data_IF_201275204984
#
_entry.id   IF_201275204984
#
_cell.length_a   1.000
_cell.length_b   1.000
_cell.length_c   1.000
_cell.angle_alpha   90.00
_cell.angle_beta   90.00
_cell.angle_gamma   90.00
#
_symmetry.space_group_name_H-M   'P 1'
#
loop_
_entity.id
_entity.type
_entity.pdbx_description
1 polymer ?
#
# COMPACT_ATOMS: atom_id res chain seq x y z
N UNK A 1 -16.01 23.54 8.19
CA UNK A 1 -14.95 22.82 7.38
C UNK A 1 -14.31 23.43 6.68
N UNK A 2 -12.79 23.32 7.24
CA UNK A 2 -11.60 23.58 7.22
C UNK A 2 -10.66 23.69 5.59
N UNK A 3 -11.35 23.00 4.67
CA UNK A 3 -10.85 22.40 3.77
C UNK A 3 -11.89 22.79 2.41
N UNK A 4 -12.97 23.20 2.71
CA UNK A 4 -13.94 23.08 1.48
C UNK A 4 -14.54 22.04 0.62
N UNK A 5 -13.65 21.97 -0.28
CA UNK A 5 -14.17 21.15 -1.34
C UNK A 5 -12.98 19.41 -1.26
N UNK A 6 -12.14 20.07 -0.02
CA UNK A 6 -10.89 18.79 -0.37
C UNK A 6 -12.14 17.17 -0.16
N UNK A 7 -11.35 16.27 -0.34
CA UNK A 7 -12.00 14.87 0.06
C UNK A 7 -11.19 14.32 1.11
N UNK A 8 -11.78 13.61 2.15
CA UNK A 8 -11.31 12.96 2.97
C UNK A 8 -10.88 11.44 2.41
N UNK A 9 -9.98 10.51 3.02
CA UNK A 9 -9.46 9.25 2.83
C UNK A 9 -9.41 8.82 4.04
N UNK A 10 -10.32 7.83 3.87
CA UNK A 10 -10.07 6.61 5.65
C UNK A 10 -8.56 5.39 5.18
N UNK A 11 -7.98 5.87 6.01
CA UNK A 11 -6.75 4.82 5.87
C UNK A 11 -7.13 3.57 6.29
N UNK A 12 -6.14 2.83 6.25
CA UNK A 12 -6.41 1.02 6.07
C UNK A 12 -5.11 0.68 5.86
N UNK A 13 -4.37 0.84 6.92
CA UNK A 13 -3.02 0.12 7.04
C UNK A 13 -2.93 -1.51 7.41
N UNK A 14 -1.39 -1.84 7.49
CA UNK A 14 -1.87 -3.45 7.91
C UNK A 14 -1.94 -3.72 9.20
N UNK A 15 -2.92 -4.91 9.16
CA UNK A 15 -3.00 -5.56 10.74
C UNK A 15 -1.90 -6.24 11.19
N UNK A 16 -1.23 -5.24 12.26
CA UNK A 16 0.27 -5.82 13.14
C UNK A 16 1.22 -5.04 12.50
N UNK A 17 2.49 -5.73 12.20
CA UNK A 17 3.59 -4.72 11.66
C UNK A 17 3.54 -4.54 10.42
N UNK A 18 3.98 -3.31 9.91
CA UNK A 18 4.06 -2.44 8.33
C UNK A 18 5.56 -3.30 8.06
N UNK A 19 5.65 -4.12 6.64
CA UNK A 19 6.56 -4.56 5.67
C UNK A 19 6.52 -6.45 6.25
N UNK A 20 5.75 -7.08 7.33
CA UNK A 20 6.06 -7.92 7.38
C UNK A 20 4.77 -8.98 6.82
N UNK A 21 4.91 -9.20 6.00
CA UNK A 21 4.18 -10.58 5.42
C UNK A 21 4.10 -11.69 6.48
N UNK A 22 4.67 -12.08 7.28
CA UNK A 22 4.98 -13.42 7.84
C UNK A 22 4.49 -13.67 9.21
N UNK A 23 4.28 -11.33 9.91
CA UNK A 23 2.93 -11.63 10.75
C UNK A 23 1.61 -11.12 10.47
N UNK A 24 1.00 -11.91 9.40
CA UNK A 24 -0.17 -11.42 8.97
C UNK A 24 -1.22 -12.26 9.57
N UNK A 25 -2.18 -11.03 9.93
CA UNK A 25 -3.48 -11.92 10.91
C UNK A 25 -4.16 -12.81 9.54
N UNK A 26 -4.53 -14.09 10.13
CA UNK A 26 -4.99 -15.56 9.07
C UNK A 26 -6.28 -14.10 8.21
N UNK A 27 -6.69 -14.59 7.40
CA UNK A 27 -7.59 -13.79 6.05
C UNK A 27 -8.92 -13.23 6.46
N UNK A 28 -9.67 -14.66 7.01
CA UNK A 28 -11.28 -14.37 7.76
C UNK A 28 -10.86 -13.43 8.59
N UNK A 29 -10.05 -13.49 9.78
CA UNK A 29 -9.61 -12.81 11.04
C UNK A 29 -9.61 -11.29 10.45
N UNK A 30 -8.51 -11.04 9.60
CA UNK A 30 -8.38 -9.43 8.97
C UNK A 30 -9.49 -9.16 8.25
N UNK A 31 -10.73 -9.47 7.77
CA UNK A 31 -11.47 -9.05 6.85
C UNK A 31 -12.10 -8.75 7.94
N UNK A 32 -12.78 -9.55 9.60
CA UNK A 32 -13.33 -9.33 10.53
C UNK A 32 -13.03 -7.80 11.69
N UNK A 33 -11.73 -8.08 11.21
CA UNK A 33 -10.60 -6.29 12.00
C UNK A 33 -11.13 -5.06 11.12
N UNK A 34 -10.79 -5.23 10.13
CA UNK A 34 -10.89 -4.46 8.53
C UNK A 34 -12.24 -3.89 8.65
N UNK A 35 -13.56 -5.21 9.05
CA UNK A 35 -14.63 -4.45 8.86
C UNK A 35 -15.20 -3.39 9.81
N UNK A 36 -14.58 -3.90 11.49
CA UNK A 36 -14.66 -3.30 12.06
C UNK A 36 -14.05 -1.56 11.85
N UNK A 37 -13.27 -1.64 11.84
CA UNK A 37 -12.69 -0.14 11.18
C UNK A 37 -13.02 0.23 9.91
N UNK A 38 -13.76 -0.11 8.97
CA UNK A 38 -14.59 0.28 8.00
C UNK A 38 -15.63 0.96 8.70
N UNK A 39 -16.45 -0.09 9.37
CA UNK A 39 -18.07 0.25 9.94
C UNK A 39 -17.40 2.00 10.86
N UNK A 40 -16.73 2.29 10.98
CA UNK A 40 -16.25 3.24 12.34
C UNK A 40 -15.89 4.82 11.12
N UNK A 41 -15.05 4.77 10.40
CA UNK A 41 -14.92 5.53 9.32
C UNK A 41 -15.92 5.89 8.11
N UNK A 42 -16.93 5.12 8.18
CA UNK A 42 -17.98 4.68 6.77
C UNK A 42 -18.73 6.55 7.14
N UNK A 43 -18.69 6.86 7.98
CA UNK A 43 -19.87 8.24 7.98
C UNK A 43 -18.87 9.52 8.21
N UNK A 44 -17.59 9.70 8.31
CA UNK A 44 -16.60 10.15 8.11
C UNK A 44 -15.59 10.62 7.25
N UNK A 45 -15.93 9.48 6.09
CA UNK A 45 -14.69 9.49 5.03
C UNK A 45 -15.41 9.36 3.78
N UNK A 46 -14.68 10.11 2.78
CA UNK A 46 -15.52 9.88 1.12
C UNK A 46 -14.94 9.52 0.44
N UNK A 47 -13.45 8.27 1.17
CA UNK A 47 -13.14 7.20 0.02
C UNK A 47 -12.19 6.54 1.08
N UNK A 48 -11.83 5.28 0.94
CA UNK A 48 -10.68 4.55 1.69
C UNK A 48 -9.86 4.44 0.86
N UNK A 49 -8.39 4.49 1.38
CA UNK A 49 -7.41 4.05 1.36
C UNK A 49 -6.27 2.89 1.83
N UNK A 50 -6.76 1.70 1.21
CA UNK A 50 -6.03 0.60 1.91
C UNK A 50 -4.49 0.87 1.68
N UNK A 51 -3.40 0.74 2.18
CA UNK A 51 -1.78 1.11 2.80
C UNK A 51 -1.12 0.18 3.02
N UNK A 52 0.09 0.03 2.19
CA UNK A 52 1.33 -0.44 2.63
C UNK A 52 0.95 -2.01 2.81
N UNK A 53 0.49 -2.51 1.95
CA UNK A 53 -0.06 -3.96 1.62
C UNK A 53 1.23 -4.94 1.64
N UNK A 54 1.12 -5.91 1.99
CA UNK A 54 2.72 -6.46 1.96
C UNK A 54 2.71 -8.03 0.96
N UNK A 55 1.27 -8.62 0.87
CA UNK A 55 1.18 -10.13 0.01
C UNK A 55 -0.43 -9.63 -0.28
N UNK A 56 -1.00 -10.55 -1.28
CA UNK A 56 -2.03 -11.30 -1.87
C UNK A 56 -3.09 -11.30 -0.63
N UNK A 57 -2.43 -11.91 0.34
CA UNK A 57 -3.53 -12.33 0.99
C UNK A 57 -3.91 -11.39 2.12
N UNK A 58 -3.00 -10.41 2.45
CA UNK A 58 -3.47 -9.00 3.16
C UNK A 58 -4.16 -7.89 2.49
N UNK A 59 -3.95 -7.88 1.25
CA UNK A 59 -4.74 -6.85 0.30
C UNK A 59 -6.53 -7.87 0.12
N UNK A 60 -6.66 -9.25 0.23
CA UNK A 60 -8.29 -9.91 -0.19
C UNK A 60 -8.72 -9.32 1.35
N UNK A 61 -7.82 -9.48 2.71
CA UNK A 61 -8.70 -9.35 3.97
C UNK A 61 -9.87 -7.29 3.74
N UNK A 62 -8.28 -6.50 3.23
CA UNK A 62 -9.09 -5.29 3.05
C UNK A 62 -9.77 -5.26 2.26
N UNK A 63 -9.92 -5.46 1.52
CA UNK A 63 -10.61 -5.22 -0.30
C UNK A 63 -11.82 -5.99 0.42
N UNK A 64 -12.11 -7.30 0.89
CA UNK A 64 -13.17 -7.85 1.08
C UNK A 64 -13.98 -7.00 2.09
N UNK A 65 -13.22 -6.57 3.04
CA UNK A 65 -14.03 -5.42 4.33
C UNK A 65 -14.37 -4.52 3.35
N UNK A 66 -13.66 -3.35 2.68
CA UNK A 66 -14.48 -2.49 1.66
C UNK A 66 -15.40 -2.85 0.72
N UNK A 67 -15.54 -4.05 0.03
CA UNK A 67 -16.60 -4.14 -0.93
C UNK A 67 -17.58 -3.99 -0.79
N UNK A 68 -18.23 -3.76 0.19
CA UNK A 68 -19.30 -3.32 0.57
C UNK A 68 -19.91 -2.22 0.49
N UNK A 69 -19.08 -1.16 0.71
CA UNK A 69 -19.10 0.13 0.98
C UNK A 69 -19.48 0.79 -0.60
N UNK A 70 -19.95 1.77 -0.57
CA UNK A 70 -20.59 2.62 -1.75
C UNK A 70 -19.60 3.60 -2.28
N UNK A 71 -18.32 3.41 -1.56
CA UNK A 71 -17.22 4.74 -1.94
C UNK A 71 -15.97 3.95 -2.54
N UNK A 72 -15.53 4.78 -3.56
CA UNK A 72 -14.48 4.28 -3.98
C UNK A 72 -12.84 3.88 -2.89
N UNK A 73 -12.32 2.95 -3.42
CA UNK A 73 -11.53 2.42 -2.66
C UNK A 73 -10.11 2.12 -3.17
N UNK A 74 -9.28 2.84 -2.76
CA UNK A 74 -7.41 2.82 -3.47
C UNK A 74 -7.07 1.58 -2.62
N UNK A 75 -6.17 0.60 -3.63
CA UNK A 75 -4.89 0.09 -2.57
C UNK A 75 -3.74 0.19 -2.82
N UNK A 76 -2.80 0.45 -2.21
CA UNK A 76 -1.24 0.85 -2.20
C UNK A 76 -0.70 -0.69 -1.61
N UNK A 77 -0.02 -1.14 -2.96
CA UNK A 77 1.02 -2.37 -2.48
C UNK A 77 2.59 -1.98 -1.89
N UNK A 78 3.09 -2.61 -1.30
CA UNK A 78 4.54 -2.21 -0.91
C UNK A 78 5.40 -3.41 -1.32
N UNK A 79 6.69 -2.72 -2.42
CA UNK A 79 7.51 -4.09 -2.92
C UNK A 79 8.64 -4.06 -2.73
N UNK A 80 9.53 -5.26 -3.11
CA UNK A 80 10.45 -5.51 -2.20
C UNK A 80 11.32 -4.18 -2.89
N UNK A 81 12.61 -3.94 -1.96
CA UNK A 81 13.32 -2.59 -2.20
C UNK A 81 14.29 -3.24 -3.17
N UNK A 82 14.78 -4.43 -3.15
CA UNK A 82 15.72 -4.79 -3.79
C UNK A 82 15.44 -5.62 -5.39
N UNK A 83 13.81 -5.76 -5.41
CA UNK A 83 13.40 -6.12 -6.62
C UNK A 83 12.00 -5.77 -6.36
N UNK A 84 11.45 -4.44 -7.07
CA UNK A 84 10.25 -4.20 -7.41
C UNK A 84 9.14 -4.80 -7.88
N UNK A 85 9.70 -5.89 -8.74
CA UNK A 85 8.59 -6.90 -9.28
C UNK A 85 8.17 -8.06 -8.63
N UNK A 86 8.03 -7.78 -7.31
CA UNK A 86 7.62 -8.45 -6.24
C UNK A 86 7.16 -7.60 -4.95
N UNK A 87 6.43 -8.17 -4.46
CA UNK A 87 5.58 -7.63 -2.93
C UNK A 87 6.95 -8.29 -1.98
N UNK A 88 6.94 -7.27 -0.52
CA UNK A 88 7.78 -7.73 -0.11
C UNK A 88 7.17 -8.77 0.92
N UNK A 89 6.46 -10.06 0.24
CA UNK A 89 6.40 -11.08 0.99
C UNK A 89 6.99 -12.13 -0.27
N UNK A 90 7.28 -11.52 -1.67
CA UNK A 90 8.23 -12.41 -2.44
C UNK A 90 7.08 -12.90 -3.21
N UNK A 91 6.04 -12.82 -3.59
CA UNK A 91 5.21 -13.25 -4.46
C UNK A 91 5.39 -12.20 -5.81
N UNK A 92 5.32 -12.89 -6.84
CA UNK A 92 5.31 -11.57 -7.84
C UNK A 92 4.45 -10.90 -8.04
N UNK A 93 4.60 -9.21 -8.20
CA UNK A 93 3.23 -8.35 -8.15
C UNK A 93 2.74 -8.66 -9.20
N UNK A 94 2.53 -9.35 -10.15
CA UNK A 94 1.36 -9.58 -11.27
C UNK A 94 -0.09 -10.09 -10.74
N UNK A 95 0.30 -10.95 -9.31
CA UNK A 95 -0.35 -11.77 -8.66
C UNK A 95 -1.46 -10.93 -8.02
N UNK A 96 -1.06 -9.90 -7.87
CA UNK A 96 -2.63 -8.61 -7.07
C UNK A 96 -3.60 -8.71 -8.54
N UNK A 97 -3.01 -9.21 -9.52
CA UNK A 97 -4.60 -8.92 -10.92
C UNK A 97 -5.77 -9.66 -10.42
N UNK A 98 -5.71 -10.72 -9.51
CA UNK A 98 -6.74 -11.48 -8.99
C UNK A 98 -7.05 -10.58 -8.35
N UNK A 99 -6.72 -9.75 -7.88
CA UNK A 99 -7.57 -9.13 -6.39
C UNK A 99 -8.36 -7.75 -7.04
N UNK A 100 -7.73 -7.28 -8.31
CA UNK A 100 -7.96 -6.34 -9.39
C UNK A 100 -9.35 -6.69 -9.87
N UNK A 101 -9.44 -7.89 -10.18
CA UNK A 101 -10.77 -8.70 -11.34
C UNK A 101 -11.68 -9.22 -10.40
N UNK A 102 -11.53 -9.62 -8.99
CA UNK A 102 -12.44 -9.78 -7.77
C UNK A 102 -12.95 -8.43 -7.46
N UNK A 103 -12.59 -7.26 -7.19
CA UNK A 103 -12.74 -6.11 -6.48
C UNK A 103 -12.91 -4.92 -7.08
N UNK A 104 -12.11 -4.85 -8.31
CA UNK A 104 -12.27 -3.50 -9.41
C UNK A 104 -11.92 -2.39 -8.24
N UNK A 105 -11.39 -2.24 -7.41
CA UNK A 105 -11.12 -1.19 -7.21
C UNK A 105 -10.74 0.45 -7.79
N UNK A 106 -11.05 1.90 -7.17
CA UNK A 106 -10.82 2.99 -7.68
C UNK A 106 -9.87 3.00 -8.41
N UNK A 107 -8.83 2.59 -8.13
CA UNK A 107 -6.70 2.51 -8.15
C UNK A 107 -5.88 1.63 -7.74
N UNK A 108 -4.82 1.41 -8.03
CA UNK A 108 -3.74 0.88 -7.64
C UNK A 108 -2.57 1.93 -7.72
N UNK A 109 -2.00 1.42 -6.34
CA UNK A 109 -0.60 1.96 -6.21
C UNK A 109 0.21 1.31 -5.53
N UNK A 110 1.44 2.06 -5.84
CA UNK A 110 2.59 1.25 -4.67
C UNK A 110 3.24 2.31 -3.88
N UNK A 111 3.61 1.49 -3.04
CA UNK A 111 3.38 2.45 -1.65
C UNK A 111 4.85 2.10 -1.16
N UNK A 112 5.53 3.29 0.16
CA UNK A 112 6.55 2.82 1.39
C UNK A 112 7.38 2.09 0.75
N UNK A 113 8.01 2.05 -0.41
CA UNK A 113 9.09 1.11 -0.96
C UNK A 113 10.23 2.20 -1.41
N UNK A 114 11.33 2.07 -1.83
CA UNK A 114 12.71 2.89 -2.47
C UNK A 114 11.64 3.57 -4.18
N UNK A 115 12.05 4.44 -4.52
CA UNK A 115 11.44 5.65 -5.50
C UNK A 115 12.04 3.99 -6.61
N UNK A 116 13.14 3.71 -6.96
CA UNK A 116 13.38 2.76 -7.79
C UNK A 116 12.66 1.57 -7.81
N UNK A 117 12.52 0.91 -6.48
CA UNK A 117 11.29 -0.03 -6.75
C UNK A 117 10.19 0.04 -7.18
N UNK A 118 9.58 1.02 -6.71
CA UNK A 118 8.14 1.57 -7.17
C UNK A 118 8.46 1.90 -8.68
N UNK A 119 9.60 2.28 -9.57
CA UNK A 119 9.22 3.02 -10.54
C UNK A 119 9.62 1.31 -11.49
N UNK A 120 10.41 0.18 -10.74
CA UNK A 120 10.19 -0.99 -11.39
C UNK A 120 8.77 -1.49 -11.52
N UNK A 121 8.00 -1.55 -10.32
CA UNK A 121 6.92 -2.37 -10.36
C UNK A 121 5.73 -1.60 -11.34
N UNK A 122 5.76 0.34 -11.08
CA UNK A 122 4.51 1.16 -12.15
C UNK A 122 4.45 0.52 -13.64
N UNK A 123 5.21 -0.47 -14.42
CA UNK A 123 5.12 -1.02 -15.36
C UNK A 123 4.20 -1.97 -15.83
N UNK A 124 3.89 -2.85 -14.31
CA UNK A 124 3.42 -4.49 -14.46
C UNK A 124 1.78 -3.86 -13.64
N UNK A 125 1.57 -2.71 -12.84
CA UNK A 125 0.43 -2.76 -12.60
C UNK A 125 -0.25 -1.69 -13.32
N UNK A 126 0.46 -0.79 -14.61
CA UNK A 126 -0.19 -0.05 -15.61
C UNK A 126 -0.96 -0.56 -16.48
N UNK A 127 -0.41 -2.51 -16.64
CA UNK A 127 -1.45 -3.18 -17.38
C UNK A 127 -2.62 -3.41 -16.72
N UNK A 128 -3.01 -3.24 -15.22
CA UNK A 128 -4.37 -3.82 -15.13
C UNK A 128 -5.35 -2.95 -15.59
N UNK A 129 -5.45 -2.30 -16.44
CA UNK A 129 -6.13 -0.81 -16.66
C UNK A 129 -7.00 -0.24 -15.91
N UNK A 130 -6.85 -0.03 -14.80
CA UNK A 130 -7.15 1.31 -14.05
C UNK A 130 -5.66 2.17 -13.51
N UNK A 131 -6.53 3.33 -12.96
CA UNK A 131 -5.72 4.42 -12.59
C UNK A 131 -4.89 3.54 -11.52
N UNK A 132 -3.42 4.36 -11.73
CA UNK A 132 -2.20 3.57 -10.66
C UNK A 132 -1.30 5.13 -10.56
N UNK A 133 -0.38 4.43 -9.51
CA UNK A 133 0.52 5.70 -9.13
C UNK A 133 1.46 4.83 -8.10
N UNK A 134 2.14 6.21 -7.55
CA UNK A 134 3.25 5.53 -6.52
C UNK A 134 3.45 6.88 -5.39
N UNK A 135 3.83 6.72 -4.36
CA UNK A 135 4.39 7.46 -3.24
C UNK A 135 5.64 6.42 -2.30
N UNK A 136 6.78 6.74 -2.70
CA UNK A 136 7.86 6.35 -2.52
C UNK A 136 8.16 6.65 -0.42
N UNK A 137 8.81 5.86 0.04
CA UNK A 137 9.51 6.58 0.99
C UNK A 137 10.78 6.94 0.79
N UNK A 138 11.44 7.92 2.11
CA UNK A 138 12.53 8.24 2.14
C UNK A 138 13.80 7.82 2.64
N UNK A 139 13.39 6.46 3.33
CA UNK A 139 14.72 4.93 3.97
C UNK A 139 15.15 4.45 2.23
N UNK A 140 17.13 4.39 3.01
CA UNK A 140 17.56 3.80 1.68
C UNK A 140 17.14 2.19 1.86
N UNK A 141 16.58 1.41 2.45
CA UNK A 141 16.38 0.22 2.46
C UNK A 141 15.66 -0.40 3.76
N UNK A 142 14.56 -0.49 4.11
CA UNK A 142 13.88 -1.94 5.01
C UNK A 142 14.34 -2.90 4.95
N UNK A 143 15.32 -3.60 5.35
CA UNK A 143 16.22 -4.53 5.64
C UNK A 143 15.38 -5.61 6.42
N UNK A 144 15.39 -6.92 5.70
CA UNK A 144 14.59 -7.81 7.15
C UNK A 144 14.83 -7.66 8.47
N UNK A 145 15.83 -7.87 8.85
CA UNK A 145 17.19 -7.87 10.27
C UNK A 145 16.09 -7.14 11.11
N UNK A 146 15.76 -5.23 10.15
CA UNK A 146 15.21 -4.15 11.15
C UNK A 146 13.63 -5.37 11.57
N UNK A 147 12.73 -5.54 10.96
CA UNK A 147 11.41 -6.18 10.72
C UNK A 147 11.65 -7.01 11.94
N UNK A 148 12.60 -7.78 12.74
CA UNK A 148 12.28 -8.91 13.29
C UNK A 148 12.84 -8.00 14.58
N UNK A 149 12.45 -6.92 15.16
CA UNK A 149 12.67 -6.19 16.82
C UNK A 149 11.51 -5.22 16.57
N UNK A 150 11.16 -4.87 17.68
CA UNK A 150 10.22 -3.61 17.94
C UNK A 150 10.92 -2.26 17.05
N UNK A 151 10.96 -2.14 15.94
CA UNK A 151 12.02 -0.97 15.67
C UNK A 151 11.16 0.08 15.08
N UNK A 152 11.23 0.76 15.68
CA UNK A 152 11.13 2.80 14.88
C UNK A 152 11.22 2.53 13.90
N UNK A 153 10.71 4.07 13.03
CA UNK A 153 11.24 4.42 12.18
C UNK A 153 12.55 5.45 12.31
N UNK A 154 13.03 5.91 13.45
CA UNK A 154 14.14 6.05 13.90
C UNK A 154 15.83 5.17 13.65
N UNK A 155 14.87 4.06 13.56
CA UNK A 155 16.26 2.51 13.20
C UNK A 155 16.33 2.63 11.93
N UNK A 156 15.70 3.58 11.22
CA UNK A 156 15.61 3.42 9.72
C UNK A 156 16.81 4.49 8.90
N UNK A 157 17.81 4.22 8.35
CA UNK A 157 18.81 5.09 7.71
C UNK A 157 18.19 5.59 6.66
N UNK A 158 17.73 7.31 6.53
CA UNK A 158 17.39 7.98 5.73
C UNK A 158 18.12 8.36 4.75
N UNK A 159 17.50 8.51 3.41
CA UNK A 159 18.21 8.78 2.07
C UNK A 159 18.42 10.32 1.79
N UNK A 160 19.57 10.94 2.40
CA UNK A 160 19.92 11.83 2.05
C UNK A 160 20.46 12.33 0.60
N UNK A 161 20.16 11.81 -0.28
CA UNK A 161 20.78 12.13 -1.91
C UNK A 161 19.43 11.76 -2.48
N UNK A 162 18.03 11.96 -1.38
CA UNK A 162 16.62 11.80 -2.44
C UNK A 162 16.21 13.39 -1.78
N UNK A 163 16.76 14.33 -2.03
CA UNK A 163 15.79 15.28 -2.50
C UNK A 163 14.79 15.92 -2.73
N UNK A 164 13.96 16.87 -2.31
CA UNK A 164 12.43 17.11 -3.15
C UNK A 164 12.22 17.15 -4.68
N UNK A 165 13.48 17.72 -4.78
CA UNK A 165 13.47 17.65 -6.54
C UNK A 165 13.96 16.61 -7.05
N UNK A 166 14.68 15.63 -6.59
CA UNK A 166 15.03 14.49 -7.15
C UNK A 166 13.91 13.06 -6.49
N UNK A 167 12.85 13.59 -5.50
CA UNK A 167 12.01 13.06 -5.74
C UNK A 167 11.00 12.82 -6.83
N UNK A 168 10.64 14.64 -6.85
CA UNK A 168 9.90 15.01 -8.14
C UNK A 168 10.15 14.85 -9.06
N UNK A 169 11.37 14.41 -9.66
CA UNK A 169 12.14 13.63 -11.18
C UNK A 169 11.31 12.43 -11.38
N UNK A 170 11.37 11.55 -9.93
CA UNK A 170 10.51 10.22 -9.81
C UNK A 170 9.42 9.89 -10.07
N UNK A 171 8.50 11.33 -9.24
CA UNK A 171 7.15 11.09 -9.23
C UNK A 171 6.91 11.48 -11.61
N UNK A 172 7.67 12.85 -11.67
CA UNK A 172 7.03 12.99 -13.18
C UNK A 172 7.92 11.98 -14.20
N UNK A 173 8.41 10.76 -14.11
CA UNK A 173 8.62 9.88 -14.73
C UNK A 173 7.41 8.27 -14.76
N UNK A 174 6.58 8.88 -13.69
CA UNK A 174 5.84 7.37 -13.27
C UNK A 174 4.73 8.03 -14.14
#
# INVERSE_FOLDING_TARGET
>A
DRFGSGLVAGSLGPLGWSYQSESSVPPLEAFRLYQEIVNIHESFVDMFIIETVSSVEQGWGALEATSKQDKPVWIAFSVDDNDGTKLRSGEDLKKINSLVEKYNPAAILLNCSTPEAISLGLPIIRNFNLPFGGYANGFSHIAKKYLKKLSTVELLDTREDLTPIKYADFVSSW
#
